data_IF_528807865858
#
_entry.id   IF_528807865858
#
_cell.length_a   1.000
_cell.length_b   1.000
_cell.length_c   1.000
_cell.angle_alpha   90.00
_cell.angle_beta   90.00
_cell.angle_gamma   90.00
#
_symmetry.space_group_name_H-M   'P 1'
#
loop_
_entity.id
_entity.type
_entity.pdbx_description
1 polymer ?
#
# COMPACT_ATOMS: atom_id res chain seq x y z
N UNK A 1 -24.49 17.52 -28.40
CA UNK A 1 -24.61 15.68 -28.37
C UNK A 1 -24.15 15.42 -27.11
N UNK A 2 -25.23 14.28 -26.73
CA UNK A 2 -25.17 13.65 -25.65
C UNK A 2 -23.88 13.52 -24.64
N UNK A 3 -22.71 13.41 -25.38
CA UNK A 3 -21.50 13.33 -24.67
C UNK A 3 -21.22 14.92 -23.73
N UNK A 4 -21.56 15.51 -24.11
CA UNK A 4 -21.79 17.46 -23.48
C UNK A 4 -22.99 17.39 -22.36
N UNK A 5 -24.04 16.84 -23.03
CA UNK A 5 -25.39 16.77 -22.02
C UNK A 5 -24.94 16.14 -20.81
N UNK A 6 -24.56 14.98 -20.87
CA UNK A 6 -23.49 14.30 -19.54
C UNK A 6 -22.46 14.87 -18.81
N UNK A 7 -21.99 15.84 -19.15
CA UNK A 7 -21.64 16.62 -18.10
C UNK A 7 -22.33 18.00 -18.09
N UNK A 8 -23.10 18.75 -18.31
CA UNK A 8 -23.82 19.45 -18.18
C UNK A 8 -24.85 19.35 -17.27
N UNK A 9 -25.16 17.51 -17.20
CA UNK A 9 -26.91 17.49 -16.08
C UNK A 9 -25.62 16.69 -14.91
N UNK A 10 -24.91 16.01 -15.30
CA UNK A 10 -23.64 15.60 -14.19
C UNK A 10 -23.32 17.09 -12.90
N UNK A 11 -22.94 18.09 -14.16
CA UNK A 11 -22.36 19.13 -12.66
C UNK A 11 -23.29 20.09 -12.41
N UNK A 12 -24.65 20.00 -13.12
CA UNK A 12 -25.81 20.46 -12.76
C UNK A 12 -26.48 19.94 -10.96
N UNK A 13 -26.49 18.18 -11.35
CA UNK A 13 -26.72 17.42 -10.38
C UNK A 13 -25.62 17.84 -9.10
N UNK A 14 -24.61 18.24 -9.33
CA UNK A 14 -23.45 18.28 -8.11
C UNK A 14 -23.92 19.50 -7.62
N UNK A 15 -24.39 20.80 -8.20
CA UNK A 15 -24.21 21.89 -7.25
C UNK A 15 -25.70 21.49 -6.84
N UNK A 16 -26.97 20.94 -7.08
CA UNK A 16 -27.84 20.51 -6.65
C UNK A 16 -27.50 19.61 -5.11
N UNK A 17 -27.12 18.65 -5.48
CA UNK A 17 -25.92 18.42 -4.29
C UNK A 17 -25.59 19.09 -3.31
N UNK A 18 -24.03 19.95 -3.39
CA UNK A 18 -24.56 20.99 -2.61
C UNK A 18 -25.54 21.66 -2.17
N UNK A 19 -26.37 22.01 -3.03
CA UNK A 19 -27.65 23.10 -1.96
C UNK A 19 -28.73 21.78 -1.48
N UNK A 20 -27.90 20.48 -1.14
CA UNK A 20 -28.86 19.30 -0.60
C UNK A 20 -30.37 19.32 -1.17
N UNK A 21 -30.16 19.15 -2.22
CA UNK A 21 -31.78 19.19 -2.98
C UNK A 21 -31.57 17.88 -3.33
N UNK A 22 -31.44 16.71 -3.03
CA UNK A 22 -30.78 15.07 -2.82
C UNK A 22 -31.97 15.07 -3.86
N UNK A 23 -32.91 14.71 -4.40
CA UNK A 23 -33.94 14.24 -5.28
C UNK A 23 -33.68 15.22 -6.57
N UNK A 24 -33.62 15.70 -6.68
CA UNK A 24 -33.46 16.59 -8.47
C UNK A 24 -31.89 16.85 -8.61
N UNK A 25 -31.43 16.44 -7.84
CA UNK A 25 -30.16 16.15 -7.54
C UNK A 25 -29.57 14.47 -8.66
N UNK A 26 -30.30 14.07 -7.62
CA UNK A 26 -30.00 12.26 -8.42
C UNK A 26 -31.18 11.94 -9.61
N UNK A 27 -32.06 13.04 -10.38
CA UNK A 27 -32.59 13.05 -10.83
C UNK A 27 -31.82 13.69 -12.38
N UNK A 28 -30.95 14.90 -12.42
CA UNK A 28 -30.49 15.75 -13.37
C UNK A 28 -29.17 14.47 -13.15
N UNK A 29 -28.27 13.76 -12.22
CA UNK A 29 -27.33 12.79 -12.40
C UNK A 29 -27.49 11.37 -12.87
N UNK A 30 -29.26 10.70 -13.25
CA UNK A 30 -29.70 9.64 -14.08
C UNK A 30 -30.04 10.22 -15.22
N UNK A 31 -29.68 11.48 -16.01
CA UNK A 31 -29.77 12.02 -17.00
C UNK A 31 -28.46 12.08 -17.16
N UNK A 32 -27.53 12.37 -16.45
CA UNK A 32 -26.28 12.40 -16.92
C UNK A 32 -25.84 11.11 -16.88
N UNK A 33 -26.13 10.32 -16.26
CA UNK A 33 -25.51 8.79 -16.61
C UNK A 33 -25.99 8.20 -18.16
N UNK A 34 -27.12 8.47 -18.16
CA UNK A 34 -28.38 7.97 -19.79
C UNK A 34 -27.62 8.54 -20.81
N UNK A 35 -26.78 9.89 -20.48
CA UNK A 35 -26.44 10.17 -21.69
C UNK A 35 -25.18 10.05 -21.90
N UNK A 36 -24.53 9.84 -20.80
CA UNK A 36 -22.93 8.81 -20.66
C UNK A 36 -22.91 7.82 -21.53
N UNK A 37 -24.14 7.02 -20.86
CA UNK A 37 -24.01 5.48 -21.59
C UNK A 37 -24.13 6.10 -22.94
N UNK A 38 -25.24 6.22 -23.43
CA UNK A 38 -25.83 6.66 -24.87
C UNK A 38 -24.31 7.35 -25.74
N UNK A 39 -23.72 7.69 -25.49
CA UNK A 39 -22.14 8.67 -25.82
C UNK A 39 -21.06 7.56 -25.72
N UNK A 40 -21.47 6.43 -25.05
CA UNK A 40 -20.13 5.38 -25.26
C UNK A 40 -18.66 6.38 -24.24
N UNK A 41 -19.31 7.41 -23.09
CA UNK A 41 -18.16 8.12 -22.71
C UNK A 41 -18.06 7.33 -21.44
N UNK A 42 -16.97 6.05 -21.06
CA UNK A 42 -17.19 5.88 -19.46
C UNK A 42 -16.17 6.73 -18.84
N UNK A 43 -15.68 7.78 -19.24
CA UNK A 43 -14.98 8.98 -18.30
C UNK A 43 -15.77 9.78 -17.65
N UNK A 44 -16.71 9.87 -18.20
CA UNK A 44 -18.31 10.65 -17.18
C UNK A 44 -18.80 10.03 -17.02
N UNK A 45 -19.36 8.50 -17.44
CA UNK A 45 -19.89 7.19 -16.79
C UNK A 45 -19.87 7.13 -15.27
N UNK A 46 -18.39 7.01 -14.99
CA UNK A 46 -18.08 6.16 -13.68
C UNK A 46 -18.11 7.41 -12.59
N UNK A 47 -18.23 9.01 -13.11
CA UNK A 47 -18.40 10.31 -11.84
C UNK A 47 -20.11 10.28 -11.41
N UNK A 48 -20.53 10.04 -12.78
CA UNK A 48 -21.93 10.24 -12.06
C UNK A 48 -22.56 8.74 -11.49
N UNK A 49 -21.97 7.99 -11.96
CA UNK A 49 -22.69 6.30 -11.30
C UNK A 49 -22.20 6.76 -9.77
N UNK A 50 -20.94 7.41 -9.71
CA UNK A 50 -20.36 7.71 -8.20
C UNK A 50 -21.02 8.37 -7.46
N UNK A 51 -21.63 9.45 -8.26
CA UNK A 51 -21.91 10.69 -7.37
C UNK A 51 -23.45 10.08 -7.18
N UNK A 52 -23.95 9.45 -8.06
CA UNK A 52 -25.36 8.56 -8.09
C UNK A 52 -25.41 7.64 -6.02
N UNK A 53 -23.88 6.90 -6.25
CA UNK A 53 -23.78 6.57 -4.77
C UNK A 53 -23.92 7.45 -4.01
N UNK A 54 -22.96 8.40 -3.44
CA UNK A 54 -23.16 9.36 -2.71
C UNK A 54 -24.58 9.89 -2.51
N UNK A 55 -25.34 10.43 -3.29
CA UNK A 55 -26.82 10.67 -3.28
C UNK A 55 -27.73 10.02 -3.02
N UNK A 56 -27.56 8.62 -3.63
CA UNK A 56 -28.23 7.65 -2.61
C UNK A 56 -28.02 7.10 -1.46
N UNK A 57 -26.78 7.00 -1.31
CA UNK A 57 -26.61 6.74 0.65
C UNK A 57 -27.03 7.97 1.43
N UNK A 58 -27.12 9.43 1.00
CA UNK A 58 -27.86 10.54 1.85
C UNK A 58 -29.35 10.09 1.57
N UNK A 59 -29.67 9.65 0.94
CA UNK A 59 -31.31 9.78 0.59
C UNK A 59 -31.68 8.40 1.54
N UNK A 60 -30.80 7.35 1.83
CA UNK A 60 -30.90 6.02 2.84
C UNK A 60 -31.23 4.60 2.20
N UNK A 61 -30.78 5.35 0.87
CA UNK A 61 -30.86 4.24 -0.31
C UNK A 61 -29.63 2.77 -0.51
N UNK A 62 -29.59 2.62 0.72
CA UNK A 62 -28.11 1.62 0.67
C UNK A 62 -27.77 0.65 -0.26
N UNK A 63 -28.69 -0.14 -0.79
CA UNK A 63 -28.60 -0.89 -1.88
C UNK A 63 -28.51 -0.51 -3.26
N UNK A 64 -29.73 0.62 -3.53
CA UNK A 64 -29.05 1.33 -4.66
C UNK A 64 -27.72 2.26 -4.79
N UNK A 65 -27.22 2.56 -3.77
CA UNK A 65 -26.19 3.32 -3.46
C UNK A 65 -25.01 2.35 -3.58
N UNK A 66 -24.97 1.11 -3.09
CA UNK A 66 -23.94 -0.15 -3.23
C UNK A 66 -23.74 -0.71 -4.57
N UNK A 67 -24.93 -0.43 -5.31
CA UNK A 67 -24.93 -1.00 -7.14
C UNK A 67 -24.04 -0.11 -7.83
N UNK A 68 -24.64 1.62 -7.33
CA UNK A 68 -24.01 2.46 -8.28
C UNK A 68 -22.69 2.58 -8.19
N UNK A 69 -21.49 2.63 -6.61
CA UNK A 69 -20.30 2.48 -6.63
C UNK A 69 -20.30 1.24 -7.05
N UNK A 70 -20.65 0.54 -7.07
CA UNK A 70 -19.84 -1.04 -7.93
C UNK A 70 -20.01 -1.30 -9.22
N UNK A 71 -20.88 -0.17 -10.38
CA UNK A 71 -20.84 -0.24 -11.51
C UNK A 71 -19.52 1.21 -11.38
N UNK A 72 -19.81 2.44 -10.53
CA UNK A 72 -18.59 2.78 -11.00
C UNK A 72 -17.10 2.76 -10.85
N UNK A 73 -16.88 1.69 -10.37
CA UNK A 73 -15.59 0.88 -10.06
C UNK A 73 -15.00 0.15 -11.32
N UNK A 74 -16.33 -0.80 -11.51
CA UNK A 74 -16.32 -1.51 -13.20
C UNK A 74 -16.15 -0.87 -14.26
N UNK A 75 -16.77 0.46 -14.25
CA UNK A 75 -16.68 1.69 -15.22
C UNK A 75 -15.31 2.10 -15.31
N UNK A 76 -14.79 2.44 -14.10
CA UNK A 76 -13.36 3.27 -13.94
C UNK A 76 -12.44 2.35 -14.26
N UNK A 77 -12.35 0.75 -13.96
CA UNK A 77 -11.22 -0.38 -13.88
C UNK A 77 -10.29 -0.20 -15.47
N UNK A 78 -11.32 -0.25 -16.52
CA UNK A 78 -10.94 -0.31 -17.54
C UNK A 78 -9.87 0.97 -18.15
N UNK A 79 -10.67 2.20 -18.05
CA UNK A 79 -10.34 3.36 -18.21
C UNK A 79 -9.15 3.99 -17.34
N UNK A 80 -9.01 3.62 -16.34
CA UNK A 80 -7.89 3.77 -15.23
C UNK A 80 -7.15 4.32 -15.42
N UNK A 81 -5.97 3.92 -16.19
CA UNK A 81 -4.60 4.58 -16.50
C UNK A 81 -4.78 5.95 -17.71
N UNK A 82 -6.12 5.78 -18.61
CA UNK A 82 -6.17 7.09 -19.31
C UNK A 82 -6.50 8.09 -18.45
N UNK A 83 -7.40 7.79 -17.12
CA UNK A 83 -7.92 9.09 -16.51
C UNK A 83 -6.76 9.33 -15.35
N UNK A 84 -5.90 8.45 -15.00
CA UNK A 84 -4.69 9.18 -14.25
C UNK A 84 -3.55 9.56 -15.00
N UNK A 85 -3.07 9.39 -16.54
CA UNK A 85 -2.65 10.19 -17.44
C UNK A 85 -2.80 11.15 -18.06
N UNK A 86 -3.96 11.43 -17.41
CA UNK A 86 -4.60 12.85 -17.98
C UNK A 86 -4.04 13.93 -16.97
N UNK A 87 -3.83 13.91 -16.34
CA UNK A 87 -3.36 14.24 -14.58
C UNK A 87 -1.97 14.04 -14.23
N UNK A 88 -1.07 15.10 -14.94
CA UNK A 88 0.85 14.67 -13.91
C UNK A 88 1.01 15.31 -13.13
N UNK A 89 0.65 15.62 -12.09
CA UNK A 89 0.54 15.62 -10.47
C UNK A 89 0.50 14.98 -9.69
N UNK A 90 1.31 14.63 -8.33
CA UNK A 90 0.92 13.95 -7.15
C UNK A 90 -0.02 14.58 -6.19
N UNK A 91 -0.46 15.82 -6.95
CA UNK A 91 -1.23 16.38 -5.77
C UNK A 91 -3.13 16.88 -6.45
N UNK A 92 -2.96 15.79 -7.79
CA UNK A 92 -4.28 15.92 -8.59
C UNK A 92 -5.92 15.28 -7.76
N UNK A 93 -6.53 16.25 -8.45
CA UNK A 93 -8.12 16.29 -7.48
C UNK A 93 -8.63 14.62 -8.30
N UNK A 94 -7.95 14.21 -9.37
CA UNK A 94 -8.30 12.79 -10.11
C UNK A 94 -7.81 11.59 -9.48
N UNK A 95 -6.29 11.68 -8.63
CA UNK A 95 -6.05 10.72 -7.66
C UNK A 95 -6.71 10.65 -6.25
N UNK A 96 -7.30 11.76 -6.18
CA UNK A 96 -8.02 11.92 -4.94
C UNK A 96 -9.34 11.73 -5.24
N UNK A 97 -10.18 11.90 -6.25
CA UNK A 97 -10.98 11.12 -6.43
C UNK A 97 -11.66 9.56 -6.89
N UNK A 98 -10.22 8.86 -7.42
CA UNK A 98 -10.26 7.53 -7.70
C UNK A 98 -10.41 7.03 -5.97
N UNK A 99 -9.32 7.70 -5.48
CA UNK A 99 -8.93 6.62 -3.78
C UNK A 99 -10.70 7.11 -2.88
N UNK A 100 -10.92 8.48 -3.34
CA UNK A 100 -12.37 8.38 -2.39
C UNK A 100 -13.88 7.31 -2.84
N UNK A 101 -13.42 6.98 -4.28
CA UNK A 101 -14.71 5.96 -4.85
C UNK A 101 -14.45 4.99 -4.04
N UNK A 102 -13.12 4.07 -4.08
CA UNK A 102 -13.06 2.91 -3.51
C UNK A 102 -13.29 3.13 -1.65
N UNK A 103 -12.73 4.20 -1.41
CA UNK A 103 -12.43 4.26 -0.02
C UNK A 103 -14.68 4.54 0.71
N UNK A 104 -14.98 5.21 0.13
CA UNK A 104 -16.64 5.50 -0.13
C UNK A 104 -16.94 4.36 -0.20
N UNK A 105 -16.85 3.40 -1.39
CA UNK A 105 -17.67 1.98 -1.27
C UNK A 105 -16.83 1.01 0.08
N UNK A 106 -16.15 0.72 0.11
CA UNK A 106 -15.42 0.22 1.38
C UNK A 106 -16.08 0.92 2.57
N UNK A 107 -16.77 2.56 3.24
CA UNK A 107 -16.93 2.46 3.78
C UNK A 107 -18.66 1.77 4.15
N UNK A 108 -19.54 2.07 3.04
CA UNK A 108 -20.44 1.80 2.59
C UNK A 108 -20.83 -0.01 2.97
N UNK A 109 -19.86 -0.55 2.32
CA UNK A 109 -19.94 -2.23 2.58
C UNK A 109 -19.76 -2.73 4.59
N UNK A 110 -18.86 -2.00 5.05
CA UNK A 110 -18.53 -1.76 6.58
C UNK A 110 -19.65 -1.53 6.96
N UNK A 111 -20.29 -0.51 6.67
CA UNK A 111 -21.55 -0.32 7.56
C UNK A 111 -23.10 -1.23 7.38
N UNK A 112 -22.79 -2.13 6.08
CA UNK A 112 -23.56 -3.29 5.52
C UNK A 112 -22.78 -4.00 6.73
N UNK A 113 -22.26 -4.87 6.66
CA UNK A 113 -21.62 -5.80 7.54
C UNK A 113 -21.98 -5.42 9.12
N UNK A 114 -21.96 -4.35 9.00
CA UNK A 114 -22.26 -3.84 10.49
C UNK A 114 -23.80 -4.21 11.32
N UNK A 115 -24.39 -4.01 10.33
CA UNK A 115 -25.77 -4.29 10.24
C UNK A 115 -26.69 -5.79 10.39
N UNK A 116 -26.06 -6.46 10.17
CA UNK A 116 -26.22 -7.89 9.55
C UNK A 116 -26.04 -8.91 10.52
N UNK A 117 -26.76 -9.42 10.97
CA UNK A 117 -27.40 -10.50 12.26
C UNK A 117 -26.85 -11.73 11.96
N UNK A 118 -26.53 -12.05 10.67
CA UNK A 118 -26.00 -13.15 10.15
C UNK A 118 -24.68 -13.31 9.95
N UNK A 119 -23.41 -13.97 10.28
CA UNK A 119 -22.18 -13.48 9.99
C UNK A 119 -22.04 -13.87 8.71
N UNK A 120 -22.26 -14.73 8.21
CA UNK A 120 -22.42 -15.39 6.57
C UNK A 120 -22.17 -14.10 5.72
N UNK A 121 -23.19 -13.64 6.25
CA UNK A 121 -23.88 -12.16 5.37
C UNK A 121 -22.48 -11.10 5.83
N UNK A 122 -22.65 -11.07 7.26
CA UNK A 122 -21.54 -9.89 7.37
C UNK A 122 -19.90 -10.58 6.94
N UNK A 123 -19.77 -11.36 6.96
CA UNK A 123 -18.28 -12.05 6.16
C UNK A 123 -17.93 -11.38 3.98
N UNK A 124 -19.41 -11.96 3.93
CA UNK A 124 -19.66 -11.40 2.48
C UNK A 124 -19.15 -9.86 2.23
N UNK A 125 -19.64 -9.12 3.08
CA UNK A 125 -19.61 -8.00 2.98
C UNK A 125 -18.14 -7.10 3.62
N UNK A 126 -17.82 -8.10 4.53
CA UNK A 126 -16.01 -7.77 5.12
C UNK A 126 -15.24 -8.06 3.97
N UNK A 127 -15.59 -9.38 3.04
CA UNK A 127 -14.83 -9.90 2.01
C UNK A 127 -14.43 -8.67 0.85
N UNK A 128 -15.94 -8.21 0.46
CA UNK A 128 -16.32 -7.11 -0.43
C UNK A 128 -15.34 -5.79 -0.04
N UNK A 129 -15.52 -5.28 1.12
CA UNK A 129 -14.49 -4.38 1.56
C UNK A 129 -13.34 -3.96 1.64
N UNK A 130 -12.93 -5.28 1.98
CA UNK A 130 -11.05 -5.50 1.67
C UNK A 130 -10.68 -5.73 0.37
N UNK A 131 -11.49 -5.96 -0.56
CA UNK A 131 -11.05 -6.56 -1.88
C UNK A 131 -11.56 -4.96 -2.71
N UNK A 132 -12.53 -4.25 -2.16
CA UNK A 132 -12.33 -2.75 -2.92
C UNK A 132 -11.28 -1.91 -2.90
N UNK A 133 -10.34 -2.16 -1.04
CA UNK A 133 -9.48 -1.46 -1.10
C UNK A 133 -8.20 -2.16 -1.31
N UNK A 134 -8.08 -3.45 -1.76
CA UNK A 134 -7.17 -3.95 -2.78
C UNK A 134 -7.26 -3.53 -3.88
N UNK A 135 -8.15 -3.81 -4.42
CA UNK A 135 -8.39 -3.25 -5.91
C UNK A 135 -7.84 -1.48 -5.99
N UNK A 136 -8.23 -0.88 -5.32
CA UNK A 136 -7.60 0.46 -5.02
C UNK A 136 -5.50 0.47 -4.77
N UNK A 137 -5.47 -0.37 -4.04
CA UNK A 137 -3.90 -0.55 -3.64
C UNK A 137 -3.67 -0.90 -5.25
N UNK A 138 -3.47 -2.27 -5.55
CA UNK A 138 -3.25 -2.49 -6.89
C UNK A 138 -3.63 -1.49 -8.34
N UNK A 139 -4.27 -0.60 -8.07
CA UNK A 139 -5.02 0.54 -8.82
C UNK A 139 -3.60 1.59 -8.55
N UNK A 140 -3.03 1.92 -7.31
CA UNK A 140 -1.91 2.96 -7.47
C UNK A 140 -0.88 2.48 -7.78
N UNK A 141 -0.43 1.33 -7.48
CA UNK A 141 1.09 0.35 -7.74
C UNK A 141 0.97 0.30 -9.39
N UNK A 142 -0.16 -0.05 -10.03
CA UNK A 142 0.04 0.11 -11.70
C UNK A 142 0.51 1.43 -12.34
N UNK A 143 -0.40 2.27 -12.05
CA UNK A 143 -0.30 3.98 -11.91
C UNK A 143 1.16 4.51 -11.62
N UNK A 144 2.37 4.25 -10.59
CA UNK A 144 3.30 4.34 -10.31
C UNK A 144 4.48 3.68 -10.81
N UNK A 145 4.23 2.29 -11.11
CA UNK A 145 5.17 1.42 -12.06
C UNK A 145 4.63 1.85 -13.29
N UNK A 146 3.72 1.99 -14.12
CA UNK A 146 3.31 2.66 -15.43
C UNK A 146 3.85 1.01 -16.29
N UNK A 147 3.23 -0.18 -15.70
CA UNK A 147 4.08 -1.22 -16.50
C UNK A 147 2.54 -2.77 -16.36
N UNK A 148 2.38 -3.11 -17.40
CA UNK A 148 1.13 -4.25 -17.62
C UNK A 148 1.84 -5.43 -16.61
N UNK A 149 3.06 -5.40 -15.93
CA UNK A 149 3.65 -6.12 -15.05
C UNK A 149 3.00 -6.45 -14.01
N UNK A 150 2.08 -5.58 -13.38
CA UNK A 150 0.99 -5.85 -12.20
C UNK A 150 0.07 -6.79 -12.41
N UNK A 151 -0.29 -6.87 -13.75
CA UNK A 151 -1.56 -7.69 -14.23
C UNK A 151 -1.03 -9.20 -13.98
N UNK A 152 0.42 -9.07 -14.52
CA UNK A 152 1.53 -10.71 -14.34
C UNK A 152 1.35 -11.13 -12.91
N UNK A 153 1.57 -10.70 -12.24
CA UNK A 153 2.04 -10.79 -10.92
C UNK A 153 0.65 -11.07 -9.84
N UNK A 154 -0.37 -10.28 -10.49
CA UNK A 154 -1.32 -10.94 -10.08
C UNK A 154 -2.30 -12.09 -10.71
N UNK A 155 -1.91 -12.17 -11.53
CA UNK A 155 -2.46 -13.67 -12.15
C UNK A 155 -1.59 -14.99 -11.57
N UNK A 156 -0.36 -14.54 -11.09
CA UNK A 156 0.10 -15.71 -10.38
C UNK A 156 -0.05 -15.65 -8.94
N UNK A 157 -0.52 -14.98 -8.22
CA UNK A 157 -0.70 -14.82 -6.95
C UNK A 157 -1.95 -15.96 -6.25
N UNK A 158 -1.83 -17.23 -5.90
CA UNK A 158 -2.74 -17.40 -5.11
C UNK A 158 -3.31 -16.41 -4.32
N UNK A 159 -4.89 -16.28 -3.77
CA UNK A 159 -5.20 -15.92 -3.10
C UNK A 159 -4.88 -16.25 -1.67
N UNK A 160 -4.31 -14.85 -1.09
CA UNK A 160 -3.83 -15.21 0.61
C UNK A 160 -4.77 -15.62 1.62
N UNK A 161 -5.92 -15.77 1.20
CA UNK A 161 -6.26 -16.51 2.28
C UNK A 161 -5.78 -18.10 2.45
N UNK A 162 -4.61 -18.98 2.25
CA UNK A 162 -3.41 -19.92 2.52
C UNK A 162 -2.49 -18.77 3.40
N UNK A 163 -2.24 -18.10 3.89
CA UNK A 163 -1.23 -17.04 4.43
C UNK A 163 -1.12 -18.11 6.08
N UNK A 164 0.11 -18.72 6.99
CA UNK A 164 0.58 -19.29 7.75
C UNK A 164 -0.47 -19.19 8.24
N UNK A 165 -1.03 -20.23 9.32
CA UNK A 165 -2.46 -20.52 10.47
C UNK A 165 -2.20 -19.51 11.55
N UNK A 166 -0.75 -18.48 11.83
CA UNK A 166 -0.50 -18.26 13.48
C UNK A 166 -0.10 -16.29 12.59
N UNK A 167 -0.41 -16.28 11.46
CA UNK A 167 -0.68 -14.28 10.66
C UNK A 167 -1.98 -13.87 10.93
N UNK A 168 -2.01 -12.81 11.06
CA UNK A 168 -2.94 -11.75 11.09
C UNK A 168 -2.95 -10.62 9.69
N UNK A 169 -3.32 -10.33 8.87
CA UNK A 169 -3.39 -9.30 8.62
C UNK A 169 -4.27 -7.87 8.39
N UNK A 170 -3.25 -6.69 8.92
CA UNK A 170 -4.31 -5.65 9.39
C UNK A 170 -4.50 -4.73 8.44
N UNK A 171 -5.20 -4.14 8.08
CA UNK A 171 -5.91 -3.53 7.08
C UNK A 171 -6.22 -2.13 8.35
N UNK A 172 -5.32 -0.93 8.34
CA UNK A 172 -6.38 0.30 8.65
C UNK A 172 -6.90 1.20 7.97
N UNK A 173 -7.93 1.53 8.02
CA UNK A 173 -8.54 2.05 6.88
C UNK A 173 -9.14 3.35 8.02
N UNK A 174 -8.52 4.15 7.07
CA UNK A 174 -9.04 5.77 7.88
C UNK A 174 -9.82 6.54 6.98
N UNK A 175 -11.00 6.53 7.73
CA UNK A 175 -12.14 7.90 7.24
C UNK A 175 -12.04 8.82 8.06
N UNK A 176 -12.98 10.23 7.39
CA UNK A 176 -13.23 11.13 8.50
C UNK A 176 -13.60 11.15 9.40
N UNK A 177 -14.52 10.35 10.13
CA UNK A 177 -15.17 10.11 11.10
C UNK A 177 -14.18 9.36 12.16
N UNK A 178 -13.84 8.02 11.57
CA UNK A 178 -13.03 7.34 12.50
C UNK A 178 -12.11 6.08 11.61
N UNK A 179 -11.26 5.11 12.49
CA UNK A 179 -10.48 4.32 11.64
C UNK A 179 -10.91 2.85 11.92
N UNK A 180 -10.79 2.52 10.51
CA UNK A 180 -11.29 1.07 10.76
C UNK A 180 -10.20 -0.03 10.73
N UNK A 181 -10.63 -1.01 11.48
CA UNK A 181 -9.25 -1.77 11.29
C UNK A 181 -9.76 -3.25 11.42
N UNK A 182 -9.68 -3.63 9.13
CA UNK A 182 -10.39 -4.65 8.96
C UNK A 182 -8.83 -5.74 9.25
N UNK A 183 -9.22 -7.17 9.83
CA UNK A 183 -8.13 -7.82 10.23
C UNK A 183 -8.57 -9.20 9.47
N UNK A 184 -7.96 -9.92 8.88
CA UNK A 184 -7.95 -11.29 7.75
C UNK A 184 -7.23 -11.91 9.67
N UNK A 185 -7.84 -13.26 10.31
CA UNK A 185 -7.33 -13.82 11.07
C UNK A 185 -7.58 -15.19 10.19
N UNK A 186 -6.58 -16.35 11.11
CA UNK A 186 -7.14 -17.44 10.32
C UNK A 186 -8.31 -18.56 10.49
N UNK A 187 -9.20 -17.93 11.08
CA UNK A 187 -10.63 -18.12 11.51
C UNK A 187 -11.60 -17.46 10.67
N UNK A 188 -11.00 -16.21 9.83
CA UNK A 188 -12.15 -15.51 9.30
C UNK A 188 -11.47 -14.15 9.80
N UNK A 189 -12.51 -13.05 8.96
CA UNK A 189 -12.24 -11.93 8.73
C UNK A 189 -13.29 -10.75 9.75
N UNK A 190 -12.21 -9.69 10.55
CA UNK A 190 -13.14 -9.14 11.49
C UNK A 190 -13.01 -7.77 11.53
N UNK A 191 -13.95 -6.92 12.26
CA UNK A 191 -14.18 -5.31 11.90
C UNK A 191 -14.14 -5.18 13.48
N UNK A 192 -13.00 -4.21 13.64
CA UNK A 192 -12.53 -3.38 14.72
C UNK A 192 -13.00 -1.61 14.37
N UNK A 193 -13.89 -1.55 15.16
CA UNK A 193 -14.10 0.12 14.57
C UNK A 193 -13.26 1.03 15.93
N UNK A 194 -12.20 2.03 15.72
CA UNK A 194 -11.76 2.86 16.23
C UNK A 194 -11.93 4.42 16.36
N UNK A 195 -12.39 5.01 17.11
CA UNK A 195 -13.14 6.59 17.56
C UNK A 195 -11.82 7.41 17.11
N UNK A 196 -11.13 7.44 15.88
CA UNK A 196 -9.81 8.37 15.61
C UNK A 196 -10.07 8.26 14.44
N UNK A 197 -10.24 10.10 14.22
CA UNK A 197 -10.61 10.77 12.90
C UNK A 197 -9.31 10.25 12.19
N UNK A 198 -9.18 10.25 10.38
CA UNK A 198 -8.11 10.22 9.60
C UNK A 198 -6.93 11.77 10.18
N UNK A 199 -7.63 12.63 10.36
CA UNK A 199 -6.79 13.76 10.96
C UNK A 199 -6.02 13.34 12.10
N UNK A 200 -6.29 12.98 13.04
CA UNK A 200 -6.26 12.70 14.66
C UNK A 200 -5.15 12.01 14.57
N UNK A 201 -5.34 10.43 13.73
CA UNK A 201 -4.07 9.57 13.15
C UNK A 201 -2.72 10.14 12.44
N UNK A 202 -3.13 11.01 11.30
CA UNK A 202 -2.30 11.66 10.89
C UNK A 202 -1.39 12.03 11.30
N UNK A 203 -1.85 13.43 12.31
CA UNK A 203 -1.06 13.72 12.83
C UNK A 203 -0.49 13.62 14.04
N UNK A 204 -0.51 12.43 14.60
CA UNK A 204 -0.10 11.28 15.70
C UNK A 204 1.05 11.04 14.86
N UNK A 205 0.71 10.39 13.56
CA UNK A 205 2.17 9.59 12.93
C UNK A 205 2.82 10.22 12.23
N UNK A 206 2.35 12.03 12.26
CA UNK A 206 3.44 12.97 11.87
C UNK A 206 4.45 13.31 13.12
N UNK A 207 3.82 13.05 14.35
CA UNK A 207 4.51 13.48 15.54
C UNK A 207 5.24 11.97 16.18
N UNK A 208 5.37 10.88 15.63
CA UNK A 208 5.78 9.75 15.74
C UNK A 208 6.94 9.72 14.87
N UNK A 209 6.35 10.03 13.85
CA UNK A 209 7.67 10.17 12.56
C UNK A 209 8.82 11.54 13.16
N UNK A 210 8.64 12.80 13.41
CA UNK A 210 9.33 13.11 13.52
C UNK A 210 10.22 13.05 15.02
N UNK A 211 9.35 12.51 15.77
CA UNK A 211 9.93 12.06 17.03
C UNK A 211 11.63 10.82 16.87
N UNK A 212 11.19 9.98 16.22
CA UNK A 212 12.06 8.77 16.08
C UNK A 212 13.12 9.18 14.88
N UNK A 213 12.93 10.44 13.92
CA UNK A 213 14.23 11.12 13.23
C UNK A 213 15.03 11.83 14.62
N UNK A 214 15.14 11.68 16.02
CA UNK A 214 15.64 12.68 17.29
C UNK A 214 16.39 11.21 17.75
N UNK A 215 17.39 10.87 17.54
CA UNK A 215 18.60 9.91 18.17
C UNK A 215 18.82 9.84 19.62
N UNK A 216 18.78 11.22 20.33
CA UNK A 216 18.99 11.41 21.60
C UNK A 216 18.28 11.61 22.87
N UNK A 217 17.32 11.28 22.35
CA UNK A 217 15.46 11.12 22.96
C UNK A 217 14.58 10.09 22.96
N UNK A 218 13.57 10.06 24.11
CA UNK A 218 12.75 9.00 23.94
C UNK A 218 11.29 9.45 23.64
N UNK A 219 11.44 10.65 23.06
CA UNK A 219 10.15 11.63 23.09
C UNK A 219 9.18 10.59 22.25
N UNK A 220 9.56 9.90 21.34
CA UNK A 220 8.62 9.06 20.30
C UNK A 220 7.97 8.31 21.20
N UNK A 221 7.88 7.98 22.76
CA UNK A 221 7.79 6.60 23.08
C UNK A 221 6.32 7.16 23.51
N UNK A 222 5.78 8.28 23.94
CA UNK A 222 4.02 8.22 23.92
C UNK A 222 3.67 8.56 22.53
N UNK A 223 4.24 8.68 21.86
CA UNK A 223 3.44 8.74 20.14
C UNK A 223 3.29 6.99 20.10
N UNK A 224 4.55 6.23 20.31
CA UNK A 224 4.32 4.96 19.86
C UNK A 224 2.77 3.85 20.43
N UNK A 225 3.22 4.06 22.15
CA UNK A 225 2.21 4.14 22.52
C UNK A 225 0.83 4.36 22.53
N UNK A 226 0.20 5.55 21.77
CA UNK A 226 -0.68 6.10 21.62
C UNK A 226 -1.01 5.61 20.35
N UNK A 227 -0.31 5.34 19.39
CA UNK A 227 -0.40 4.92 17.59
C UNK A 227 -0.53 3.23 18.22
N UNK A 228 0.03 2.50 19.02
CA UNK A 228 -0.15 1.47 19.35
C UNK A 228 -1.63 0.79 20.00
N UNK A 229 -1.78 1.91 20.77
CA UNK A 229 -3.49 1.88 21.47
C UNK A 229 -4.46 1.72 20.74
N UNK A 230 -4.37 2.84 19.94
CA UNK A 230 -5.23 3.15 18.58
C UNK A 230 -5.65 1.83 17.30
N UNK A 231 -4.28 1.14 17.41
CA UNK A 231 -4.14 -0.21 15.90
C UNK A 231 -4.11 -0.99 16.25
N UNK A 232 -3.93 -1.80 17.75
CA UNK A 232 -2.79 -3.27 17.72
C UNK A 232 -4.07 -3.06 19.16
N UNK A 233 -4.50 -2.81 20.18
CA UNK A 233 -4.94 -2.78 21.33
C UNK A 233 -6.37 -3.28 20.73
N UNK A 234 -7.17 -2.72 19.90
CA UNK A 234 -8.39 -4.04 20.14
C UNK A 234 -8.33 -5.36 19.45
N UNK A 235 -7.50 -5.38 19.19
CA UNK A 235 -6.97 -6.79 18.39
C UNK A 235 -6.46 -7.87 19.43
N UNK A 236 -5.65 -7.93 20.45
CA UNK A 236 -5.16 -8.41 21.62
C UNK A 236 -6.13 -9.19 21.55
N UNK A 237 -7.11 -9.64 21.77
CA UNK A 237 -7.92 -10.76 22.37
C UNK A 237 -8.02 -11.53 21.59
N UNK A 238 -8.15 -11.15 20.30
CA UNK A 238 -8.35 -12.17 18.82
C UNK A 238 -6.59 -12.84 18.77
N UNK A 239 -6.01 -11.93 18.72
CA UNK A 239 -4.46 -11.96 18.15
C UNK A 239 -4.00 -13.56 19.61
N UNK A 240 -4.70 -13.17 20.72
CA UNK A 240 -4.10 -14.15 21.90
C UNK A 240 -4.75 -15.51 21.54
N UNK A 241 -6.01 -15.32 21.28
CA UNK A 241 -6.82 -16.59 21.01
C UNK A 241 -6.57 -17.04 20.24
N UNK A 242 -6.10 -17.26 19.26
CA UNK A 242 -5.59 -17.42 17.66
C UNK A 242 -4.09 -17.69 17.47
N UNK A 243 -3.73 -17.80 18.75
CA UNK A 243 -1.94 -17.92 18.40
C UNK A 243 -1.01 -16.98 17.59
N UNK A 244 -1.95 -15.95 17.54
CA UNK A 244 -1.01 -15.05 15.96
C UNK A 244 0.60 -14.57 16.75
N UNK A 245 1.49 -15.00 15.67
CA UNK A 245 2.52 -15.09 15.89
C UNK A 245 3.24 -13.56 14.91
N UNK A 246 2.67 -13.27 13.96
CA UNK A 246 3.18 -12.52 12.74
C UNK A 246 2.17 -11.92 12.70
N UNK A 247 2.35 -10.39 12.25
CA UNK A 247 1.22 -9.32 11.93
C UNK A 247 2.18 -8.98 10.66
N UNK A 248 1.00 -8.72 9.39
CA UNK A 248 1.17 -8.16 7.98
C UNK A 248 0.27 -6.96 8.36
N UNK A 249 1.07 -6.13 7.88
CA UNK A 249 0.05 -4.37 7.98
C UNK A 249 -0.07 -4.15 6.21
N UNK A 250 -1.14 -4.24 6.02
CA UNK A 250 -1.54 -2.98 4.58
C UNK A 250 -1.94 -2.08 4.81
N UNK A 251 -0.64 -0.81 5.29
CA UNK A 251 -1.00 0.30 5.06
C UNK A 251 -1.70 1.48 4.24
N UNK A 252 -1.96 2.18 4.55
CA UNK A 252 -2.33 3.36 3.34
C UNK A 252 -1.96 4.87 4.10
N UNK A 253 -1.70 6.04 2.72
CA UNK A 253 -1.14 7.02 3.21
C UNK A 253 -0.11 7.33 4.06
N UNK A 254 -0.33 8.04 5.20
CA UNK A 254 1.01 8.76 6.38
C UNK A 254 0.81 7.04 6.85
N UNK A 255 -0.11 5.87 7.47
CA UNK A 255 0.93 5.52 7.83
C UNK A 255 1.71 4.13 7.16
N UNK A 256 1.93 4.40 5.99
CA UNK A 256 3.30 3.95 5.44
C UNK A 256 4.61 4.49 5.75
N UNK A 257 4.34 5.47 6.17
CA UNK A 257 5.69 6.13 6.87
C UNK A 257 6.40 6.19 7.88
N UNK A 258 6.06 5.21 8.66
CA UNK A 258 5.99 4.37 10.23
C UNK A 258 6.52 3.52 10.05
N UNK A 259 7.66 2.88 10.83
CA UNK A 259 7.72 1.54 11.21
C UNK A 259 6.69 0.96 11.96
N UNK A 260 6.10 0.32 11.83
CA UNK A 260 4.78 -0.44 12.72
C UNK A 260 5.61 -1.64 13.85
N UNK A 261 6.61 -1.99 13.41
CA UNK A 261 7.47 -2.96 14.22
C UNK A 261 7.81 -1.85 15.84
N UNK A 262 8.07 -0.77 15.83
CA UNK A 262 8.09 0.44 16.83
C UNK A 262 7.20 0.91 17.29
N UNK A 263 5.99 -0.05 16.65
CA UNK A 263 5.25 0.50 18.05
C UNK A 263 5.12 0.15 19.37
N UNK A 264 4.08 0.35 20.53
CA UNK A 264 5.01 0.52 22.09
C UNK A 264 3.70 -0.02 22.88
N UNK A 265 3.98 -1.28 23.63
CA UNK A 265 2.29 -1.91 24.16
C UNK A 265 2.29 -0.53 25.66
N UNK A 266 3.86 -0.11 26.08
CA UNK A 266 3.84 0.58 27.62
C UNK A 266 5.12 -0.34 28.16
N UNK A 267 5.29 -0.99 28.10
CA UNK A 267 7.17 -2.41 28.23
C UNK A 267 7.81 -2.32 27.72
N UNK A 268 6.94 -3.30 25.88
CA UNK A 268 7.80 -3.54 25.12
C UNK A 268 7.78 -3.18 23.85
N UNK A 269 8.56 -3.16 22.79
CA UNK A 269 8.34 -2.85 21.28
C UNK A 269 7.26 -4.07 20.62
N UNK A 270 6.49 -3.85 19.86
CA UNK A 270 5.77 -4.54 18.68
C UNK A 270 6.64 -5.73 18.31
N UNK A 271 7.92 -5.57 17.75
CA UNK A 271 8.89 -6.66 17.60
C UNK A 271 9.68 -7.48 17.93
N UNK A 272 9.24 -7.22 19.83
CA UNK A 272 9.89 -8.24 20.62
C UNK A 272 8.48 -8.99 20.91
N UNK A 273 7.17 -9.09 20.74
CA UNK A 273 5.81 -9.89 20.51
C UNK A 273 5.87 -10.58 19.48
N UNK A 274 6.15 -10.36 18.11
CA UNK A 274 5.48 -10.30 16.84
C UNK A 274 7.05 -10.16 15.84
N UNK A 275 6.66 -11.21 14.82
CA UNK A 275 7.08 -11.23 13.50
C UNK A 275 6.37 -9.83 12.91
N UNK A 276 6.59 -8.60 12.38
CA UNK A 276 5.94 -7.94 11.45
C UNK A 276 6.71 -7.47 10.41
N UNK A 277 5.76 -7.44 9.36
CA UNK A 277 5.77 -6.98 8.08
C UNK A 277 4.82 -6.06 7.56
N UNK A 278 5.12 -5.16 6.67
CA UNK A 278 4.38 -4.15 5.45
C UNK A 278 4.12 -4.70 4.25
N UNK A 279 2.93 -4.29 4.01
CA UNK A 279 3.14 -5.21 2.20
C UNK A 279 2.01 -3.90 1.47
N UNK A 280 2.67 -3.24 0.80
CA UNK A 280 1.39 -2.77 -0.28
C UNK A 280 0.14 -2.80 -0.95
N UNK A 281 0.40 -4.00 -0.74
CA UNK A 281 -1.43 -5.11 -1.10
C UNK A 281 -1.10 -6.24 -1.21
N UNK A 282 -2.12 -7.18 -0.59
CA UNK A 282 -2.19 -8.88 -0.72
C UNK A 282 -1.73 -9.25 -2.25
N UNK A 283 -2.82 -8.65 -2.93
CA UNK A 283 -2.75 -9.01 -4.28
C UNK A 283 -1.58 -9.02 -4.89
N UNK A 284 -0.62 -8.39 -4.06
CA UNK A 284 0.79 -7.84 -4.72
C UNK A 284 1.74 -8.63 -4.20
N UNK A 285 1.66 -9.22 -3.22
CA UNK A 285 2.25 -10.08 -2.78
C UNK A 285 2.79 -11.32 -3.33
N UNK A 286 3.97 -12.00 -3.29
CA UNK A 286 4.12 -13.31 -3.26
C UNK A 286 4.28 -14.51 -1.66
N UNK A 287 3.23 -15.17 -1.55
CA UNK A 287 3.19 -15.33 -0.32
C UNK A 287 4.52 -16.69 0.37
N UNK A 288 4.80 -17.30 -0.98
CA UNK A 288 6.15 -18.47 -1.18
C UNK A 288 7.28 -18.31 -0.55
N UNK A 289 7.48 -19.29 0.72
CA UNK A 289 8.80 -18.96 1.34
C UNK A 289 9.90 -19.16 0.37
N UNK A 290 10.76 -18.10 0.39
CA UNK A 290 12.32 -18.39 -0.09
C UNK A 290 12.71 -19.37 0.56
N UNK A 291 13.56 -20.44 -0.61
CA UNK A 291 13.76 -21.79 -1.04
C UNK A 291 15.27 -21.41 -0.01
N UNK A 292 15.61 -21.23 1.50
CA UNK A 292 16.61 -20.97 1.60
C UNK A 292 18.13 -22.14 1.60
N UNK A 293 17.70 -23.23 0.82
CA UNK A 293 18.51 -24.44 0.52
C UNK A 293 18.92 -23.69 -0.72
N UNK A 294 18.17 -22.81 -1.47
CA UNK A 294 18.98 -23.17 -2.86
C UNK A 294 19.15 -21.16 -3.22
N UNK A 295 18.68 -20.57 -2.32
CA UNK A 295 18.69 -19.30 -1.93
C UNK A 295 20.70 -18.85 -2.28
N UNK A 296 20.75 -17.95 -3.25
CA UNK A 296 22.49 -17.59 -3.88
C UNK A 296 22.08 -15.50 -3.37
N UNK A 297 23.01 -15.47 -2.27
CA UNK A 297 23.29 -14.00 -1.86
C UNK A 297 24.21 -13.23 -2.86
N UNK A 298 23.89 -11.99 -3.28
CA UNK A 298 24.88 -10.97 -3.66
C UNK A 298 24.94 -9.89 -2.64
N UNK A 299 25.88 -9.97 -1.80
CA UNK A 299 26.26 -9.24 -0.65
C UNK A 299 27.38 -7.61 -1.68
N UNK A 300 26.75 -6.32 -1.48
CA UNK A 300 27.74 -5.33 -1.78
C UNK A 300 27.44 -4.47 -0.45
N UNK A 301 28.51 -3.50 -0.56
CA UNK A 301 28.94 -2.52 0.51
C UNK A 301 30.39 -2.00 0.55
N UNK A 302 29.78 -0.82 0.73
CA UNK A 302 31.40 0.00 1.18
C UNK A 302 31.71 0.21 2.72
N UNK A 303 32.89 0.06 3.24
CA UNK A 303 33.47 0.46 4.45
C UNK A 303 34.54 1.52 4.44
N UNK A 304 34.49 1.82 3.31
CA UNK A 304 35.87 2.90 3.35
C UNK A 304 34.88 4.23 3.19
N UNK A 305 35.43 5.43 3.49
CA UNK A 305 35.56 6.78 2.94
C UNK A 305 34.96 7.46 1.75
N UNK A 306 34.16 7.26 1.11
CA UNK A 306 33.94 7.21 -0.08
C UNK A 306 33.32 8.67 -1.00
N UNK A 307 33.99 9.40 -1.61
CA UNK A 307 33.16 10.54 -2.15
C UNK A 307 32.36 11.74 -1.90
N UNK A 308 33.16 11.73 -0.12
CA UNK A 308 32.33 12.68 0.52
C UNK A 308 32.05 12.29 2.12
N UNK A 309 31.68 10.64 1.75
CA UNK A 309 30.86 10.50 3.05
C UNK A 309 31.81 9.49 3.46
N UNK A 310 31.73 9.55 5.18
CA UNK A 310 32.37 9.06 5.71
C UNK A 310 32.19 7.26 6.04
N UNK A 311 33.28 6.31 6.72
CA UNK A 311 33.50 5.17 6.65
C UNK A 311 32.23 4.81 7.24
N UNK A 312 31.64 3.45 6.74
CA UNK A 312 30.38 2.34 7.66
C UNK A 312 31.68 0.99 8.10
N UNK A 313 31.97 1.30 9.45
CA UNK A 313 32.79 0.26 9.77
C UNK A 313 32.61 -0.90 10.06
N UNK A 314 31.20 -1.52 10.18
CA UNK A 314 30.36 -2.34 10.65
C UNK A 314 29.63 -3.13 9.20
N UNK A 315 29.38 -2.67 7.99
CA UNK A 315 29.13 -3.15 6.68
C UNK A 315 30.05 -4.28 6.97
N UNK A 316 31.71 -4.53 7.10
CA UNK A 316 32.49 -5.96 6.52
C UNK A 316 31.71 -6.95 8.09
N UNK A 317 31.35 -6.31 9.00
CA UNK A 317 30.66 -7.60 10.18
C UNK A 317 29.47 -7.95 9.51
N UNK A 318 28.80 -7.28 9.58
CA UNK A 318 27.13 -7.71 8.37
C UNK A 318 26.71 -8.49 7.05
N UNK A 319 28.17 -8.13 6.46
CA UNK A 319 27.91 -9.15 4.98
C UNK A 319 29.27 -10.06 5.34
N UNK A 320 30.03 -9.97 6.81
CA UNK A 320 30.24 -11.92 6.99
C UNK A 320 29.50 -12.52 7.71
N UNK A 321 28.67 -12.05 8.48
CA UNK A 321 27.18 -12.60 9.07
C UNK A 321 26.36 -12.96 8.40
N UNK A 322 26.14 -12.20 6.90
CA UNK A 322 25.55 -12.59 5.90
C UNK A 322 25.77 -14.14 5.16
N UNK A 323 26.89 -13.51 4.86
CA UNK A 323 27.79 -14.76 4.41
C UNK A 323 27.82 -16.07 4.92
N UNK A 324 27.69 -16.35 6.18
CA UNK A 324 27.72 -17.17 6.73
C UNK A 324 26.19 -18.15 6.67
N UNK A 325 25.26 -17.41 6.99
CA UNK A 325 23.82 -17.62 6.51
C UNK A 325 23.36 -18.12 4.89
N UNK A 326 23.63 -17.62 4.06
CA UNK A 326 23.60 -17.83 2.54
C UNK A 326 25.10 -17.98 1.45
N UNK A 327 24.89 -18.69 0.81
CA UNK A 327 26.18 -19.12 -0.56
C UNK A 327 25.92 -17.96 -1.22
N UNK A 328 27.14 -17.20 -1.79
CA UNK A 328 26.90 -16.54 -2.30
C UNK A 328 28.54 -15.53 -2.80
N UNK A 329 28.53 -14.46 -3.62
CA UNK A 329 29.42 -13.51 -3.98
C UNK A 329 29.04 -12.26 -3.20
N UNK A 330 30.60 -11.91 -2.63
CA UNK A 330 30.31 -10.03 -1.90
C UNK A 330 31.66 -9.28 -3.04
N UNK A 331 30.86 -8.06 -3.29
CA UNK A 331 31.18 -7.29 -3.44
C UNK A 331 31.55 -5.81 -2.53
N UNK A 332 32.94 -5.95 -2.01
CA UNK A 332 32.87 -4.88 -1.37
C UNK A 332 33.84 -3.51 -1.38
N UNK A 333 33.86 -2.28 -1.31
CA UNK A 333 35.17 -1.25 -1.37
C UNK A 333 35.03 -1.10 -3.12
N UNK A 334 35.95 -1.48 -3.45
CA UNK A 334 36.23 -1.11 -4.93
C UNK A 334 35.92 -2.08 -5.80
N UNK A 335 35.49 -3.28 -5.35
CA UNK A 335 34.87 -3.98 -5.83
C UNK A 335 33.42 -3.77 -5.99
N UNK A 336 32.60 -3.08 -5.49
CA UNK A 336 31.42 -2.70 -5.64
C UNK A 336 30.97 -1.06 -6.34
N UNK A 337 31.23 -1.88 -7.26
CA UNK A 337 31.24 -0.36 -8.53
C UNK A 337 30.17 -1.18 -9.70
N UNK A 338 29.37 0.21 -10.24
CA UNK A 338 28.28 -0.26 -11.03
C UNK A 338 28.29 -1.17 -12.03
N UNK A 339 29.20 -1.30 -12.79
CA UNK A 339 29.72 -2.28 -13.99
C UNK A 339 29.53 -3.37 -13.81
N UNK A 340 30.52 -3.86 -11.99
CA UNK A 340 30.41 -5.01 -11.76
C UNK A 340 28.89 -5.37 -11.48
N UNK A 341 28.80 -5.00 -10.07
CA UNK A 341 27.04 -5.12 -9.90
C UNK A 341 26.09 -5.47 -10.84
N UNK A 342 26.05 -4.27 -12.30
CA UNK A 342 25.18 -5.28 -13.08
C UNK A 342 25.43 -6.27 -13.84
N UNK A 343 26.99 -6.80 -13.51
CA UNK A 343 27.72 -8.10 -14.39
C UNK A 343 26.88 -9.43 -13.46
N UNK A 344 27.39 -9.06 -12.42
CA UNK A 344 27.10 -10.15 -11.40
C UNK A 344 25.12 -10.49 -11.66
N UNK A 345 24.79 -9.41 -11.32
CA UNK A 345 22.88 -9.43 -11.63
C UNK A 345 22.89 -10.13 -12.73
N UNK A 346 23.51 -9.97 -14.25
CA UNK A 346 23.13 -10.44 -15.46
C UNK A 346 23.61 -11.78 -15.44
N UNK A 347 24.10 -12.76 -14.74
CA UNK A 347 24.49 -14.36 -14.46
C UNK A 347 23.06 -14.72 -14.16
N UNK A 348 22.09 -14.24 -13.19
CA UNK A 348 20.85 -14.61 -13.44
C UNK A 348 20.98 -15.68 -11.88
N UNK A 349 22.02 -15.78 -10.93
CA UNK A 349 22.50 -17.24 -10.12
C UNK A 349 21.88 -16.67 -8.76
N UNK A 350 21.80 -15.43 -8.49
CA UNK A 350 21.23 -14.47 -7.19
C UNK A 350 20.00 -14.35 -6.96
N UNK A 351 19.48 -15.14 -6.26
CA UNK A 351 17.59 -15.06 -5.68
C UNK A 351 17.63 -13.49 -4.47
N UNK A 352 19.24 -13.69 -3.62
CA UNK A 352 18.94 -12.19 -2.66
C UNK A 352 19.76 -11.34 -2.97
N UNK A 353 19.55 -9.76 -3.16
CA UNK A 353 20.35 -8.49 -3.18
C UNK A 353 20.73 -8.04 -2.09
N UNK A 354 21.59 -8.19 -1.37
CA UNK A 354 21.85 -6.92 -0.24
C UNK A 354 23.03 -5.95 -0.18
N UNK A 355 22.61 -5.19 -0.55
CA UNK A 355 23.19 -3.77 -0.45
C UNK A 355 23.00 -2.92 0.95
N UNK A 356 24.58 -2.85 1.12
CA UNK A 356 25.20 -2.20 2.76
C UNK A 356 25.64 -0.81 2.93
N UNK A 357 25.31 0.34 2.11
CA UNK A 357 25.67 1.44 1.61
C UNK A 357 25.50 3.03 2.21
N UNK A 358 26.06 3.93 2.17
CA UNK A 358 25.02 5.15 2.12
C UNK A 358 24.12 5.74 0.94
N UNK A 359 22.68 6.27 1.15
CA UNK A 359 21.71 6.58 1.04
C UNK A 359 21.35 7.78 0.60
N UNK A 360 20.95 8.22 0.06
CA UNK A 360 20.35 9.78 -0.18
C UNK A 360 18.44 9.52 -0.80
N UNK A 361 17.65 9.26 -0.23
CA UNK A 361 16.36 9.32 -0.60
C UNK A 361 15.45 10.81 -0.51
N UNK A 362 15.18 11.66 -1.82
CA UNK A 362 14.85 12.36 -1.97
C UNK A 362 13.13 12.32 -2.17
N UNK A 363 12.54 13.37 -1.75
CA UNK A 363 10.95 13.82 -2.29
C UNK A 363 11.26 13.53 -3.95
N UNK A 364 11.97 14.26 -4.99
CA UNK A 364 12.24 13.93 -6.19
C UNK A 364 13.02 12.71 -6.34
N UNK A 365 12.19 11.48 -6.86
CA UNK A 365 13.20 10.30 -7.25
C UNK A 365 14.87 10.16 -8.06
N UNK A 366 15.23 11.30 -9.10
CA UNK A 366 15.76 11.77 -9.49
C UNK A 366 16.87 11.77 -8.79
N UNK A 367 16.59 12.44 -7.33
CA UNK A 367 17.61 13.10 -6.56
C UNK A 367 17.96 11.67 -5.74
N UNK A 368 17.18 10.38 -6.04
CA UNK A 368 17.44 9.43 -4.53
C UNK A 368 18.30 8.71 -5.49
N UNK A 369 19.66 8.09 -4.58
CA UNK A 369 20.81 7.56 -5.13
C UNK A 369 21.16 6.31 -3.77
N UNK A 370 21.97 5.24 -4.23
CA UNK A 370 22.52 4.85 -3.43
C UNK A 370 24.01 4.94 -3.94
N UNK A 371 25.09 4.92 -2.58
CA UNK A 371 26.43 5.13 -3.47
C UNK A 371 27.10 3.80 -3.63
N UNK A 372 27.75 4.31 -5.04
CA UNK A 372 28.43 2.73 -5.43
C UNK A 372 30.09 3.32 -4.74
N UNK A 373 30.75 2.54 -5.07
CA UNK A 373 32.80 3.41 -5.06
C UNK A 373 33.09 4.24 -5.75
N UNK A 374 32.63 3.87 -7.43
CA UNK A 374 32.62 4.56 -8.38
C UNK A 374 31.72 6.05 -8.35
N UNK A 375 30.51 5.10 -8.23
CA UNK A 375 29.22 6.38 -8.51
C UNK A 375 28.03 6.30 -7.91
N UNK A 376 27.12 7.32 -8.30
CA UNK A 376 26.12 7.30 -7.41
C UNK A 376 25.10 6.37 -7.95
N UNK A 377 24.34 5.16 -7.62
CA UNK A 377 23.36 4.29 -8.48
C UNK A 377 21.94 5.16 -8.19
N UNK A 378 21.62 5.62 -8.92
CA UNK A 378 20.00 6.08 -8.76
C UNK A 378 18.91 5.51 -8.90
N UNK A 379 17.86 5.96 -8.33
CA UNK A 379 16.82 4.79 -7.94
C UNK A 379 16.26 4.07 -9.61
N UNK A 380 16.09 4.98 -10.40
CA UNK A 380 15.93 4.35 -12.08
C UNK A 380 17.14 3.66 -12.25
N UNK A 381 18.41 3.69 -12.19
CA UNK A 381 19.18 2.91 -12.57
C UNK A 381 18.87 1.44 -11.94
N UNK A 382 18.74 1.44 -10.38
CA UNK A 382 18.44 0.19 -9.63
C UNK A 382 17.55 -0.42 -10.25
N UNK A 383 16.09 0.34 -10.41
CA UNK A 383 14.93 -0.12 -11.22
C UNK A 383 14.97 -1.11 -12.38
N UNK A 384 15.66 -0.21 -13.32
CA UNK A 384 16.13 -1.24 -14.07
C UNK A 384 16.84 -2.43 -14.10
N UNK A 385 18.06 -2.36 -13.12
CA UNK A 385 18.94 -3.42 -13.01
C UNK A 385 17.84 -4.66 -12.51
N UNK A 386 17.27 -4.21 -11.17
CA UNK A 386 15.78 -5.39 -10.86
C UNK A 386 14.90 -5.35 -11.81
N UNK A 387 14.50 -4.83 -12.63
CA UNK A 387 13.69 -4.87 -13.53
C UNK A 387 13.58 -6.51 -14.77
N UNK A 388 14.96 -6.17 -15.26
CA UNK A 388 15.30 -7.23 -15.77
C UNK A 388 15.27 -8.66 -15.16
N UNK A 389 15.13 -8.45 -13.73
CA UNK A 389 15.49 -9.76 -13.05
C UNK A 389 13.89 -10.56 -13.17
N UNK A 390 13.16 -9.98 -13.14
CA UNK A 390 11.67 -10.26 -13.24
C UNK A 390 11.36 -11.56 -14.39
N UNK A 391 12.28 -11.45 -15.10
CA UNK A 391 11.74 -12.20 -16.31
C UNK A 391 12.55 -13.29 -16.28
N UNK A 392 12.87 -14.11 -15.41
CA UNK A 392 14.14 -15.10 -15.74
C UNK A 392 13.33 -16.62 -14.76
N UNK A 393 13.69 -17.70 -15.02
CA UNK A 393 13.00 -18.51 -14.23
C UNK A 393 13.36 -18.96 -12.65
N UNK A 394 14.70 -17.89 -12.41
CA UNK A 394 14.94 -17.59 -10.89
C UNK A 394 14.49 -16.00 -10.17
N UNK A 395 14.22 -15.77 -10.06
CA UNK A 395 13.77 -14.03 -10.11
C UNK A 395 14.56 -13.45 -8.84
N UNK A 396 14.72 -12.16 -9.07
CA UNK A 396 15.40 -11.80 -7.53
C UNK A 396 13.91 -12.08 -6.69
N UNK A 397 14.11 -12.59 -5.50
CA UNK A 397 13.22 -12.77 -4.19
C UNK A 397 12.94 -11.95 -3.31
N UNK A 398 14.27 -11.31 -2.69
CA UNK A 398 14.40 -10.09 -1.73
C UNK A 398 15.99 -9.28 -2.59
N UNK A 399 14.73 -8.30 -1.84
CA UNK A 399 16.26 -6.77 -2.02
C UNK A 399 16.21 -6.13 -0.50
N UNK A 400 17.42 -6.03 -0.30
CA UNK A 400 17.50 -5.35 1.16
C UNK A 400 18.27 -4.18 1.00
N UNK A 401 17.93 -3.21 1.45
CA UNK A 401 18.93 -1.87 1.64
C UNK A 401 19.30 -1.99 2.68
N UNK A 402 20.30 -1.69 3.11
CA UNK A 402 20.67 -1.29 4.60
C UNK A 402 21.72 0.47 4.02
N UNK A 403 20.94 1.15 4.00
CA UNK A 403 21.55 1.91 3.76
C UNK A 403 20.32 3.69 4.64
N UNK A 404 21.20 4.36 4.80
CA UNK A 404 20.75 5.35 6.08
C UNK A 404 21.38 7.14 5.24
N UNK A 405 20.50 7.72 5.61
CA UNK A 405 20.66 9.49 5.36
C UNK A 405 21.53 9.46 6.67
#
# INVERSE_FOLDING_TARGET
GQRLASYAYGHLGHLYEEERRLDEALQLTRRAVFAAQSAGAPESLYRWQWQSGRLLTRLGSLDGALSAYQEAAATLQPIRAEVAFGSQASLDPAHQSIRSLYFELADLLLQRAALMTEDSEADSYLKAARDAIEAYKAAELRDYFRDDCVDQIQARLTKLDAVSPATAIIYPIMFSDRTELLVSFPDGLRRHSVPVTASALTAEIRSFRRMLEKRTTREYLPHAQQLYDWLLRPLLADLRRLKVNTLVFVPDGPLRTIPMSALHDGSQFLIAQYAVAMTPGLDLTDPRPINRTRAQLLSSGLTKAVQGFPPLPHVAEEMAHLNSLFKGEQLLDSNFVTPRLEGELKDGRYSILHIATHGQFATDVNQSFLLTFDDRLTMTQLERLVGLLRFRQDPLELLTLSACQ
#
